data_IF_697021967197
#
_entry.id   IF_697021967197
#
_cell.length_a   1.000
_cell.length_b   1.000
_cell.length_c   1.000
_cell.angle_alpha   90.00
_cell.angle_beta   90.00
_cell.angle_gamma   90.00
#
_symmetry.space_group_name_H-M   'P 1'
#
loop_
_entity.id
_entity.type
_entity.pdbx_description
1 polymer ?
#
# COMPACT_ATOMS: atom_id res chain seq x y z
N UNK A 1 -25.80 16.57 14.10
CA UNK A 1 -26.52 15.84 13.43
C UNK A 1 -26.38 15.08 12.06
N UNK A 2 -25.38 14.82 11.64
CA UNK A 2 -25.45 14.00 10.26
C UNK A 2 -25.69 13.20 10.04
N UNK A 3 -26.70 12.97 9.05
CA UNK A 3 -27.74 12.02 8.68
C UNK A 3 -26.80 10.62 8.01
N UNK A 4 -26.19 9.67 8.52
CA UNK A 4 -25.55 8.75 7.83
C UNK A 4 -26.19 8.46 6.28
N UNK A 5 -25.42 8.91 5.25
CA UNK A 5 -25.89 8.43 4.30
C UNK A 5 -25.81 7.40 3.35
N UNK A 6 -26.74 6.29 2.96
CA UNK A 6 -26.40 5.26 2.68
C UNK A 6 -24.95 4.80 1.90
N UNK A 7 -23.88 4.19 2.63
CA UNK A 7 -22.70 3.54 2.31
C UNK A 7 -22.84 2.61 1.24
N UNK A 8 -22.52 3.24 -0.39
CA UNK A 8 -22.72 2.57 -1.63
C UNK A 8 -21.56 1.56 -1.30
N UNK A 9 -21.49 0.14 -0.62
CA UNK A 9 -20.51 -0.94 -0.85
C UNK A 9 -20.74 -2.33 -1.26
N UNK A 10 -19.91 -2.31 -2.49
CA UNK A 10 -20.15 -3.42 -3.42
C UNK A 10 -19.90 -4.70 -2.43
N UNK A 11 -19.77 -5.51 -2.02
CA UNK A 11 -19.54 -6.53 -2.20
C UNK A 11 -19.57 -8.12 -3.17
N UNK A 12 -17.48 -8.15 -2.80
CA UNK A 12 -17.69 -9.10 -3.76
C UNK A 12 -16.81 -10.47 -3.82
N UNK A 13 -17.00 -11.48 -4.09
CA UNK A 13 -16.19 -12.61 -3.70
C UNK A 13 -15.69 -12.92 -4.62
N UNK A 14 -14.36 -13.31 -4.47
CA UNK A 14 -13.29 -13.70 -5.07
C UNK A 14 -12.80 -14.83 -4.49
N UNK A 15 -12.65 -15.77 -6.11
CA UNK A 15 -12.05 -17.22 -5.11
C UNK A 15 -9.96 -17.02 -6.14
N UNK A 16 -9.34 -17.38 -5.37
CA UNK A 16 -7.88 -17.54 -5.92
C UNK A 16 -7.80 -19.20 -6.80
N UNK A 17 -7.28 -19.23 -7.67
CA UNK A 17 -6.96 -20.22 -8.26
C UNK A 17 -6.33 -20.90 -7.57
N UNK A 18 -6.04 -22.60 -6.76
CA UNK A 18 -5.28 -23.52 -5.92
C UNK A 18 -3.20 -23.32 -7.06
N UNK A 19 -2.80 -22.44 -6.36
CA UNK A 19 -1.34 -22.82 -7.23
C UNK A 19 -1.08 -24.09 -7.00
N UNK A 20 -1.19 -24.53 -5.47
CA UNK A 20 -0.70 -26.01 -5.02
C UNK A 20 -1.66 -27.28 -4.88
N UNK A 21 -1.16 -28.46 -5.90
CA UNK A 21 -2.19 -29.75 -6.45
C UNK A 21 -1.41 -30.84 -5.13
N UNK A 22 -2.64 -31.78 -4.74
CA UNK A 22 -2.14 -32.13 -3.75
C UNK A 22 -0.81 -33.29 -3.89
N UNK A 23 -0.32 -33.42 -5.05
CA UNK A 23 0.87 -34.04 -5.24
C UNK A 23 2.13 -33.36 -4.90
N UNK A 24 2.19 -32.04 -5.37
CA UNK A 24 2.95 -31.50 -4.70
C UNK A 24 3.00 -30.71 -3.19
N UNK A 25 1.82 -30.49 -2.88
CA UNK A 25 1.60 -30.42 -1.01
C UNK A 25 1.87 -31.58 -0.56
N UNK A 26 2.23 -33.16 -1.12
CA UNK A 26 2.43 -34.11 -0.53
C UNK A 26 4.33 -33.96 -0.50
N UNK A 27 4.96 -34.22 -1.57
CA UNK A 27 6.33 -33.94 -1.54
C UNK A 27 6.76 -33.02 -0.73
N UNK A 28 6.07 -31.38 -0.38
CA UNK A 28 6.43 -30.40 0.14
C UNK A 28 6.55 -30.91 1.85
N UNK A 29 5.34 -31.71 2.06
CA UNK A 29 5.15 -32.92 3.80
C UNK A 29 6.27 -33.79 3.90
N UNK A 30 6.21 -34.53 2.64
CA UNK A 30 7.31 -35.41 3.23
C UNK A 30 8.41 -35.52 3.29
N UNK A 31 8.83 -34.16 2.97
CA UNK A 31 10.45 -33.86 2.67
C UNK A 31 10.86 -32.86 3.74
N UNK A 32 9.66 -32.03 4.72
CA UNK A 32 9.85 -31.93 5.60
C UNK A 32 9.33 -32.38 6.87
N UNK A 33 8.66 -33.65 6.50
CA UNK A 33 7.80 -34.48 7.83
C UNK A 33 8.72 -34.24 9.45
N UNK A 34 10.00 -35.05 9.14
CA UNK A 34 10.87 -35.03 10.32
C UNK A 34 11.32 -33.39 11.04
N UNK A 35 11.32 -32.73 10.34
CA UNK A 35 11.60 -31.13 10.92
C UNK A 35 10.87 -30.53 12.38
N UNK A 36 9.63 -31.11 12.74
CA UNK A 36 8.68 -30.65 13.61
C UNK A 36 9.57 -31.81 15.53
N UNK A 37 10.64 -32.81 15.01
CA UNK A 37 11.32 -33.28 15.73
C UNK A 37 12.86 -32.73 15.97
N UNK A 38 12.68 -31.67 15.45
CA UNK A 38 14.30 -31.09 15.91
C UNK A 38 14.72 -30.70 17.45
N UNK A 39 13.76 -30.60 17.72
CA UNK A 39 13.93 -29.99 19.15
C UNK A 39 14.18 -31.78 20.38
N UNK A 40 13.83 -32.69 19.13
CA UNK A 40 14.06 -34.06 20.43
C UNK A 40 15.50 -34.22 20.18
N UNK A 41 15.73 -34.93 21.03
CA UNK A 41 17.50 -35.72 21.33
C UNK A 41 17.89 -36.77 20.47
N UNK A 42 16.85 -37.52 20.11
CA UNK A 42 16.94 -38.11 18.57
C UNK A 42 15.79 -38.02 17.88
N UNK A 43 16.20 -37.37 16.45
CA UNK A 43 15.36 -36.94 15.38
C UNK A 43 14.92 -38.27 15.09
N UNK A 44 13.92 -39.00 14.70
CA UNK A 44 13.24 -39.75 14.02
C UNK A 44 13.84 -39.49 12.27
N UNK A 45 13.95 -40.80 11.96
CA UNK A 45 14.54 -41.38 10.08
C UNK A 45 13.32 -40.83 9.74
N UNK A 46 13.16 -40.58 8.59
CA UNK A 46 12.24 -40.26 7.18
C UNK A 46 11.14 -40.97 7.16
N UNK A 47 11.95 -43.01 7.72
CA UNK A 47 11.07 -44.23 7.13
C UNK A 47 10.40 -44.45 8.34
N UNK A 48 10.47 -43.77 9.76
CA UNK A 48 9.71 -43.99 11.00
C UNK A 48 8.95 -42.78 10.96
N UNK A 49 8.92 -42.08 9.81
CA UNK A 49 7.59 -41.45 10.36
C UNK A 49 6.34 -41.01 9.23
N UNK A 50 5.19 -40.96 8.97
CA UNK A 50 4.57 -41.75 8.06
C UNK A 50 3.53 -40.06 8.09
N UNK A 51 3.25 -40.20 6.74
CA UNK A 51 2.05 -39.05 6.80
C UNK A 51 0.75 -39.53 6.91
N UNK A 52 0.15 -39.70 7.70
CA UNK A 52 -1.15 -40.58 7.73
C UNK A 52 -2.87 -39.91 6.78
N UNK A 53 -2.36 -38.19 6.86
CA UNK A 53 -3.32 -37.89 5.91
C UNK A 53 -3.01 -36.61 5.48
N UNK A 54 -3.25 -35.61 3.82
CA UNK A 54 -3.55 -34.32 3.91
C UNK A 54 -4.68 -33.66 3.26
N UNK A 55 -4.77 -32.75 3.83
CA UNK A 55 -5.94 -32.16 3.49
C UNK A 55 -5.91 -30.45 3.45
N UNK A 56 -5.80 -30.16 1.80
CA UNK A 56 -5.56 -28.67 1.57
C UNK A 56 -7.43 -27.84 1.76
N UNK A 57 -7.12 -26.35 2.76
CA UNK A 57 -8.05 -25.99 2.76
C UNK A 57 -7.98 -24.59 2.32
N UNK A 58 -8.74 -24.16 1.53
CA UNK A 58 -8.76 -22.45 1.52
C UNK A 58 -8.73 -21.58 2.63
N UNK A 59 -8.30 -20.87 2.50
CA UNK A 59 -8.09 -19.29 3.83
C UNK A 59 -8.74 -18.26 3.03
N UNK A 60 -9.41 -17.51 3.58
CA UNK A 60 -10.09 -16.45 3.45
C UNK A 60 -9.64 -15.38 4.17
N UNK A 61 -9.33 -14.56 3.20
CA UNK A 61 -9.19 -13.22 3.48
C UNK A 61 -10.01 -11.90 3.20
N UNK A 62 -10.39 -10.77 4.07
CA UNK A 62 -10.66 -9.59 3.39
C UNK A 62 -10.20 -8.80 3.00
N UNK A 63 -10.51 -8.08 1.87
CA UNK A 63 -9.99 -7.04 1.45
C UNK A 63 -10.91 -5.27 1.28
N UNK A 64 -10.59 -4.43 1.75
CA UNK A 64 -11.44 -3.52 1.82
C UNK A 64 -10.55 -2.39 0.81
N UNK A 65 -11.33 -1.88 -0.10
CA UNK A 65 -10.73 -0.94 -0.93
C UNK A 65 -11.53 0.28 -1.26
N UNK A 66 -11.26 1.44 -0.70
CA UNK A 66 -11.77 2.32 -0.64
C UNK A 66 -11.18 3.59 -1.73
N UNK A 67 -11.82 4.46 -2.84
CA UNK A 67 -11.53 5.53 -3.69
C UNK A 67 -12.06 6.78 -3.38
N UNK A 68 -11.13 7.80 -3.07
CA UNK A 68 -11.99 8.85 -2.44
C UNK A 68 -11.23 9.89 -3.67
N UNK A 69 -11.82 10.65 -3.81
CA UNK A 69 -11.53 12.41 -4.99
C UNK A 69 -11.43 13.54 -4.06
N UNK A 70 -10.77 14.39 -4.03
CA UNK A 70 -10.51 15.55 -3.02
C UNK A 70 -10.57 16.81 -4.71
N UNK A 71 -11.68 17.18 -4.61
CA UNK A 71 -11.56 18.86 -5.47
C UNK A 71 -11.57 20.06 -4.86
N UNK A 72 -10.36 20.73 -4.81
CA UNK A 72 -10.57 22.13 -4.13
C UNK A 72 -9.42 23.19 -4.53
N UNK A 73 -9.74 23.90 -4.14
CA UNK A 73 -8.93 25.36 -4.57
C UNK A 73 -7.68 25.53 -3.03
N UNK A 74 -6.50 25.73 -3.64
CA UNK A 74 -5.34 25.97 -2.22
C UNK A 74 -4.50 26.78 -2.58
N UNK A 75 -4.46 27.92 -2.00
CA UNK A 75 -2.94 29.22 -1.74
C UNK A 75 -1.71 28.10 -1.82
N UNK A 76 -0.65 28.32 -2.77
CA UNK A 76 0.11 28.04 -3.18
C UNK A 76 1.21 29.02 -3.18
N UNK A 77 2.41 28.89 -3.05
CA UNK A 77 3.73 29.49 -3.16
C UNK A 77 4.94 28.43 -3.81
N UNK A 78 4.71 29.23 -5.16
CA UNK A 78 5.79 28.53 -6.39
C UNK A 78 7.14 29.53 -6.18
N UNK A 79 8.45 29.43 -5.65
CA UNK A 79 9.16 29.57 -6.25
C UNK A 79 10.14 29.71 -7.21
N UNK A 80 10.25 30.63 -8.27
CA UNK A 80 11.11 30.61 -9.14
C UNK A 80 12.67 31.21 -9.26
N UNK A 81 13.43 30.34 -9.73
CA UNK A 81 14.85 30.48 -9.54
C UNK A 81 15.06 31.73 -10.66
N UNK A 82 16.18 32.51 -10.52
CA UNK A 82 15.86 33.17 -11.68
C UNK A 82 17.52 34.01 -11.23
N UNK A 83 18.35 34.57 -12.66
CA UNK A 83 19.40 34.98 -12.87
C UNK A 83 20.00 35.91 -11.87
N UNK A 84 21.73 35.96 -11.05
CA UNK A 84 22.04 37.17 -10.25
C UNK A 84 21.58 38.33 -11.34
N UNK A 85 21.81 38.40 -13.01
CA UNK A 85 21.15 40.03 -12.95
C UNK A 85 19.64 40.40 -13.15
N UNK A 86 18.85 39.70 -12.94
CA UNK A 86 17.49 39.62 -13.35
C UNK A 86 17.11 40.48 -11.97
N UNK A 87 16.57 42.02 -12.10
CA UNK A 87 16.04 42.54 -10.91
C UNK A 87 14.24 42.05 -10.66
N UNK A 88 13.90 41.99 -11.59
CA UNK A 88 12.57 42.13 -11.49
C UNK A 88 12.05 40.81 -12.62
N UNK A 89 10.65 40.00 -12.19
CA UNK A 89 9.94 39.29 -13.40
C UNK A 89 8.46 39.90 -13.96
N UNK A 90 8.16 39.78 -14.84
CA UNK A 90 6.88 40.55 -15.38
C UNK A 90 5.98 39.48 -15.65
N UNK A 91 4.76 39.45 -14.99
CA UNK A 91 4.28 37.98 -15.29
C UNK A 91 2.60 38.43 -15.77
N UNK A 92 1.80 38.11 -17.02
CA UNK A 92 0.81 39.26 -17.20
C UNK A 92 1.13 40.72 -17.10
N UNK A 93 0.00 41.52 -16.30
CA UNK A 93 0.52 43.06 -15.52
C UNK A 93 0.87 42.92 -14.58
N UNK A 94 1.41 41.81 -13.88
CA UNK A 94 1.89 41.86 -12.78
C UNK A 94 3.75 42.10 -12.69
N UNK A 95 4.51 43.10 -11.23
CA UNK A 95 5.54 43.14 -11.74
C UNK A 95 5.80 42.28 -10.22
N UNK A 96 6.93 41.42 -10.45
CA UNK A 96 7.28 40.89 -8.93
C UNK A 96 8.97 40.45 -8.89
N UNK A 97 9.24 41.56 -7.97
CA UNK A 97 10.67 41.79 -7.48
C UNK A 97 11.21 40.33 -6.77
N UNK A 98 12.46 40.83 -7.43
CA UNK A 98 13.44 39.32 -6.82
C UNK A 98 13.78 39.36 -5.72
N UNK A 99 13.35 38.60 -4.60
CA UNK A 99 14.16 38.65 -3.47
C UNK A 99 15.45 37.80 -3.40
N UNK A 100 16.55 38.94 -3.49
CA UNK A 100 18.40 38.60 -3.12
C UNK A 100 18.48 37.65 -1.59
N UNK A 101 19.39 36.56 -1.85
CA UNK A 101 19.41 36.40 -0.16
C UNK A 101 20.47 37.21 0.29
N UNK A 102 20.31 37.47 1.48
CA UNK A 102 21.28 38.53 2.00
C UNK A 102 21.90 37.34 2.34
N UNK A 103 23.49 37.08 2.17
CA UNK A 103 24.46 36.49 2.46
C UNK A 103 24.89 36.75 3.99
N UNK A 104 24.63 35.97 4.97
CA UNK A 104 25.49 35.73 6.80
C UNK A 104 26.97 35.98 6.25
N UNK A 105 27.37 37.60 6.22
CA UNK A 105 28.39 37.67 6.34
C UNK A 105 28.64 37.59 8.20
N UNK A 106 28.95 36.46 8.04
CA UNK A 106 29.83 35.68 9.37
C UNK A 106 31.07 36.56 9.40
N UNK A 107 31.66 37.29 10.08
CA UNK A 107 32.65 38.19 10.91
C UNK A 107 33.48 36.73 11.24
N UNK A 108 34.18 35.97 10.23
CA UNK A 108 35.35 35.72 10.45
C UNK A 108 35.92 35.07 9.31
N UNK A 109 37.35 35.32 9.12
CA UNK A 109 38.35 35.16 8.02
C UNK A 109 38.88 33.54 8.20
N UNK A 110 37.72 33.52 6.77
CA UNK A 110 39.18 32.09 5.76
C UNK A 110 38.66 32.28 4.85
N UNK A 111 40.04 32.50 4.18
CA UNK A 111 40.03 32.41 2.39
C UNK A 111 39.45 31.40 2.02
N UNK A 112 38.23 31.08 1.35
CA UNK A 112 37.46 29.82 1.08
C UNK A 112 36.76 30.40 -0.22
N UNK A 113 37.44 30.21 -1.43
CA UNK A 113 36.57 30.82 -2.83
C UNK A 113 35.57 29.41 -2.50
N UNK A 114 34.10 28.89 -1.96
CA UNK A 114 33.14 28.74 -2.04
C UNK A 114 32.43 29.54 -2.73
N UNK A 115 32.20 29.40 -3.95
CA UNK A 115 31.02 30.24 -4.95
C UNK A 115 29.74 29.56 -4.50
N UNK A 116 28.95 29.65 -3.30
CA UNK A 116 27.55 29.77 -3.58
C UNK A 116 27.19 30.83 -3.59
N UNK A 117 27.27 31.30 -4.95
CA UNK A 117 26.16 32.85 -5.07
C UNK A 117 24.81 31.95 -4.22
N UNK A 118 24.29 32.63 -3.31
CA UNK A 118 22.74 31.89 -3.52
C UNK A 118 21.74 32.51 -4.69
N UNK A 119 20.95 31.85 -5.03
CA UNK A 119 20.31 32.36 -6.43
C UNK A 119 19.13 33.50 -6.32
N UNK A 120 19.37 34.15 -6.80
CA UNK A 120 17.95 34.96 -6.90
C UNK A 120 16.73 34.67 -7.11
N UNK A 121 15.52 34.71 -6.23
CA UNK A 121 14.14 33.93 -6.28
C UNK A 121 13.48 34.77 -6.51
N UNK A 122 11.90 34.51 -6.61
CA UNK A 122 11.09 35.55 -6.81
C UNK A 122 9.61 34.20 -6.38
N UNK A 123 8.40 34.53 -5.57
CA UNK A 123 7.80 33.72 -4.96
C UNK A 123 6.19 34.49 -5.48
N UNK A 124 5.72 33.26 -5.80
CA UNK A 124 4.59 33.91 -6.92
C UNK A 124 3.62 33.09 -5.77
N UNK A 125 2.45 33.63 -5.47
CA UNK A 125 1.30 33.54 -4.45
C UNK A 125 0.45 33.25 -5.67
N UNK A 126 -0.05 31.93 -5.80
CA UNK A 126 -0.68 31.45 -7.05
C UNK A 126 -2.03 30.47 -6.13
N UNK A 127 -3.19 30.44 -6.98
CA UNK A 127 -4.84 30.12 -6.24
C UNK A 127 -4.24 28.52 -7.27
N UNK A 128 -4.31 27.47 -6.60
CA UNK A 128 -4.19 25.86 -7.69
C UNK A 128 -5.58 24.94 -7.44
N UNK A 129 -6.23 24.62 -8.62
CA UNK A 129 -7.42 24.24 -8.78
C UNK A 129 -6.64 22.95 -8.90
N UNK A 130 -6.88 22.09 -7.54
CA UNK A 130 -6.51 20.63 -7.31
C UNK A 130 -7.98 19.65 -7.15
N UNK A 131 -7.44 18.46 -8.26
CA UNK A 131 -7.94 17.42 -8.51
C UNK A 131 -6.95 16.19 -7.79
N UNK A 132 -7.39 15.66 -6.89
CA UNK A 132 -6.70 14.02 -6.50
C UNK A 132 -7.79 12.84 -6.50
N UNK A 133 -7.39 11.99 -7.21
CA UNK A 133 -7.49 10.51 -6.96
C UNK A 133 -7.15 9.66 -6.11
N UNK A 134 -7.52 9.23 -5.17
CA UNK A 134 -6.52 7.99 -4.52
C UNK A 134 -7.47 6.85 -4.48
N UNK A 135 -6.77 5.88 -4.72
CA UNK A 135 -7.43 4.31 -4.26
C UNK A 135 -6.84 3.63 -3.18
N UNK A 136 -6.42 3.22 -2.37
CA UNK A 136 -6.54 2.31 -0.60
C UNK A 136 -7.13 1.29 -0.80
N UNK A 137 -5.84 0.15 -0.51
CA UNK A 137 -6.68 -1.09 -0.27
C UNK A 137 -6.21 -1.64 0.48
N UNK A 138 -6.86 -2.12 2.24
CA UNK A 138 -6.53 -3.11 3.12
C UNK A 138 -6.55 -3.94 2.88
N UNK A 139 -5.74 -5.23 3.65
CA UNK A 139 -6.58 -6.59 3.56
C UNK A 139 -6.29 -7.27 5.18
N UNK A 140 -6.82 -8.30 4.88
CA UNK A 140 -7.40 -8.71 6.80
C UNK A 140 -7.39 -9.98 6.76
N UNK A 141 -6.25 -11.02 7.31
CA UNK A 141 -6.58 -12.69 7.60
C UNK A 141 -7.29 -12.91 7.96
N UNK A 142 -8.07 -13.96 7.93
CA UNK A 142 -9.28 -14.92 8.76
C UNK A 142 -9.50 -14.69 10.39
N UNK A 143 -8.45 -14.35 11.13
CA UNK A 143 -7.95 -13.31 12.70
C UNK A 143 -8.65 -12.21 12.49
N UNK A 144 -8.55 -11.18 11.30
CA UNK A 144 -8.92 -9.76 11.60
C UNK A 144 -7.43 -8.98 11.92
N UNK A 145 -6.30 -9.74 11.57
CA UNK A 145 -5.07 -9.07 11.41
C UNK A 145 -4.93 -8.66 10.03
N UNK A 146 -4.30 -7.10 10.06
CA UNK A 146 -3.96 -6.61 8.75
C UNK A 146 -2.77 -7.58 8.25
N UNK A 147 -2.98 -7.59 6.99
CA UNK A 147 -1.60 -8.25 6.55
C UNK A 147 -1.32 -7.97 5.20
N UNK A 148 0.08 -7.93 4.40
CA UNK A 148 0.24 -7.42 3.38
C UNK A 148 -0.32 -8.41 2.30
N UNK A 149 -0.84 -8.02 1.54
CA UNK A 149 -1.41 -9.20 0.42
C UNK A 149 -0.55 -10.26 -0.15
N UNK A 150 -0.02 -11.49 -0.18
CA UNK A 150 0.93 -12.11 -0.73
C UNK A 150 0.79 -12.12 -2.05
N UNK A 151 -0.24 -11.56 -3.07
CA UNK A 151 -0.63 -12.02 -3.90
C UNK A 151 -1.18 -10.69 -4.54
N UNK A 152 -0.23 -10.07 -5.74
CA UNK A 152 -0.99 -8.96 -6.72
C UNK A 152 -2.14 -9.01 -7.17
N UNK A 153 -3.42 -8.94 -7.40
CA UNK A 153 -4.70 -9.24 -7.56
C UNK A 153 -4.76 -9.22 -9.23
N UNK A 154 -3.99 -9.82 -9.81
CA UNK A 154 -3.41 -10.46 -10.92
C UNK A 154 -4.54 -11.24 -11.85
N UNK A 155 -5.60 -10.60 -12.84
CA UNK A 155 -6.56 -11.97 -13.22
C UNK A 155 -6.21 -13.02 -13.50
N UNK A 156 -4.84 -13.32 -13.56
CA UNK A 156 -4.62 -15.12 -13.79
C UNK A 156 -4.32 -15.61 -12.73
N UNK A 157 -4.51 -14.83 -11.40
CA UNK A 157 -4.76 -15.74 -10.22
C UNK A 157 -6.46 -16.05 -9.68
N UNK A 158 -7.13 -15.43 -10.82
CA UNK A 158 -8.73 -15.27 -10.00
C UNK A 158 -9.26 -16.29 -10.59
N UNK A 159 -10.00 -16.93 -10.36
CA UNK A 159 -10.89 -17.76 -10.92
C UNK A 159 -12.30 -17.31 -11.46
N UNK A 160 -12.29 -18.12 -12.57
CA UNK A 160 -13.27 -17.58 -13.46
C UNK A 160 -14.60 -17.82 -12.98
N UNK A 161 -14.85 -18.93 -12.21
CA UNK A 161 -15.79 -19.30 -11.81
C UNK A 161 -16.06 -19.82 -10.47
N UNK A 162 -15.78 -18.66 -10.22
CA UNK A 162 -15.80 -18.61 -8.25
C UNK A 162 -16.86 -19.60 -7.64
N UNK A 163 -18.17 -19.16 -7.87
CA UNK A 163 -19.16 -20.26 -7.32
C UNK A 163 -19.31 -22.12 -7.44
N UNK A 164 -18.74 -21.61 -8.64
CA UNK A 164 -18.70 -23.22 -9.36
C UNK A 164 -17.60 -24.29 -8.13
N UNK A 165 -15.75 -23.31 -8.07
CA UNK A 165 -15.70 -23.81 -7.08
C UNK A 165 -15.67 -24.26 -5.55
N UNK A 166 -15.95 -22.47 -4.84
CA UNK A 166 -16.82 -22.71 -3.89
C UNK A 166 -17.80 -24.16 -3.33
N UNK A 167 -18.37 -24.33 -4.63
CA UNK A 167 -19.84 -25.59 -3.92
C UNK A 167 -18.61 -27.04 -3.96
N UNK A 168 -17.48 -27.32 -4.95
CA UNK A 168 -17.16 -28.22 -4.50
C UNK A 168 -15.89 -28.12 -2.96
N UNK A 169 -15.83 -27.21 -2.62
CA UNK A 169 -14.41 -27.31 -1.73
C UNK A 169 -15.73 -26.48 -0.91
N UNK A 170 -16.90 -26.41 -0.23
CA UNK A 170 -17.70 -26.05 1.07
C UNK A 170 -17.42 -26.85 2.13
N UNK A 171 -16.68 -28.36 2.41
CA UNK A 171 -15.73 -28.71 3.41
C UNK A 171 -14.55 -28.83 3.73
N UNK A 172 -13.77 -27.50 2.29
CA UNK A 172 -12.54 -27.13 2.74
C UNK A 172 -11.96 -25.66 2.84
N UNK A 173 -13.18 -24.68 2.62
CA UNK A 173 -13.48 -23.70 2.97
C UNK A 173 -13.24 -23.05 4.97
N UNK A 174 -12.37 -22.68 5.33
CA UNK A 174 -12.26 -22.00 6.79
C UNK A 174 -13.65 -20.87 6.50
N UNK A 175 -14.21 -21.05 7.34
CA UNK A 175 -15.33 -20.27 7.64
C UNK A 175 -14.30 -18.78 8.35
N UNK A 176 -14.81 -17.29 7.73
CA UNK A 176 -14.42 -16.46 8.27
C UNK A 176 -15.45 -16.28 9.86
N UNK A 177 -14.60 -15.81 11.02
CA UNK A 177 -15.72 -15.26 11.96
C UNK A 177 -15.27 -13.51 12.47
N UNK A 178 -15.81 -12.87 11.32
CA UNK A 178 -15.42 -11.27 11.69
C UNK A 178 -16.62 -10.90 11.72
N UNK A 179 -16.77 -9.90 12.48
CA UNK A 179 -17.61 -9.28 12.80
C UNK A 179 -17.05 -7.56 12.32
N UNK A 180 -16.98 -6.72 11.42
CA UNK A 180 -16.82 -5.55 11.47
C UNK A 180 -17.68 -4.74 12.03
N UNK A 181 -17.36 -4.13 12.84
CA UNK A 181 -18.02 -2.83 13.20
C UNK A 181 -16.86 -1.48 12.69
N UNK A 182 -17.54 -0.64 11.41
CA UNK A 182 -16.60 0.48 11.19
C UNK A 182 -17.39 1.52 12.10
N UNK A 183 -16.34 1.65 12.97
CA UNK A 183 -16.74 3.05 13.26
C UNK A 183 -15.43 4.15 13.06
N UNK A 184 -15.67 5.00 12.28
CA UNK A 184 -15.97 6.44 12.17
C UNK A 184 -15.22 7.10 13.07
N UNK A 185 -14.20 7.28 13.06
CA UNK A 185 -13.57 8.67 14.49
C UNK A 185 -13.31 9.85 13.24
N UNK A 186 -14.48 10.51 13.83
CA UNK A 186 -14.05 12.02 12.94
C UNK A 186 -12.69 12.99 13.75
#
# INVERSE_FOLDING_TARGET
MLTMTDVDYKIKTVVLRPLLDSDEASQIIESRKTSLFRKMLQKPKKSEVHVHSIKLFYEAFLVLSGKYTANYYRKNIHTITVDPTVKEIIIGDGIFPVKQGKGIMGKLSTKIQTTTKRKNRIDLELEEHVFLEEEQEIAFDHHGKEIKMPYKTSSKLIESYPKRTLEKTKQTVKNQKLLMMLQYKD
#
